data_IF_516408039692
#
_entry.id   IF_516408039692
#
_cell.length_a   1.000
_cell.length_b   1.000
_cell.length_c   1.000
_cell.angle_alpha   90.00
_cell.angle_beta   90.00
_cell.angle_gamma   90.00
#
_symmetry.space_group_name_H-M   'P 1'
#
loop_
_entity.id
_entity.type
_entity.pdbx_description
1 polymer ?
#
# COMPACT_ATOMS: atom_id res chain seq x y z
N UNK A 1 2.88 5.90 -26.34
CA UNK A 1 3.70 6.65 -25.42
C UNK A 1 4.73 6.00 -24.59
N UNK A 2 5.74 6.35 -24.39
CA UNK A 2 6.53 5.89 -23.10
C UNK A 2 6.16 6.33 -22.17
N UNK A 3 6.44 4.91 -21.47
CA UNK A 3 5.92 4.64 -19.47
C UNK A 3 7.41 5.73 -19.42
N UNK A 4 6.86 6.62 -18.53
CA UNK A 4 8.18 7.19 -17.86
C UNK A 4 8.00 7.12 -16.37
N UNK A 5 9.44 6.52 -15.86
CA UNK A 5 9.78 5.91 -14.45
C UNK A 5 10.63 7.13 -13.81
N UNK A 6 10.39 7.65 -12.72
CA UNK A 6 11.33 8.13 -11.74
C UNK A 6 11.63 7.97 -10.64
N UNK A 7 13.03 8.41 -10.00
CA UNK A 7 13.50 7.75 -9.25
C UNK A 7 12.99 8.38 -8.14
N UNK A 8 12.71 7.49 -6.73
CA UNK A 8 12.11 7.39 -5.69
C UNK A 8 13.06 7.12 -4.42
N UNK A 9 13.70 7.81 -3.46
CA UNK A 9 14.38 7.48 -2.59
C UNK A 9 13.26 6.56 -1.51
N UNK A 10 14.01 5.76 -1.40
CA UNK A 10 13.60 4.91 -0.25
C UNK A 10 13.84 5.59 1.53
N UNK A 11 12.60 6.41 1.76
CA UNK A 11 13.01 6.79 3.27
C UNK A 11 12.64 5.71 4.74
N UNK A 12 11.76 4.77 4.37
CA UNK A 12 11.98 3.26 5.65
C UNK A 12 11.31 2.13 5.06
N UNK A 13 12.26 0.95 5.87
CA UNK A 13 11.77 -0.17 5.50
C UNK A 13 11.41 -1.15 7.13
N UNK A 14 9.65 -0.87 7.08
CA UNK A 14 9.62 -1.46 8.24
C UNK A 14 9.08 -3.24 8.00
N UNK A 15 9.41 -3.82 8.92
CA UNK A 15 9.31 -5.09 8.78
C UNK A 15 7.65 -5.12 9.20
N UNK A 16 6.63 -5.91 8.95
CA UNK A 16 5.49 -6.20 9.24
C UNK A 16 5.20 -7.87 9.44
N UNK A 17 5.59 -8.71 8.72
CA UNK A 17 5.66 -10.11 9.54
C UNK A 17 6.81 -10.64 8.84
N UNK A 18 7.03 -11.89 9.29
CA UNK A 18 8.43 -12.37 8.87
C UNK A 18 8.39 -12.67 7.26
N UNK A 19 7.56 -12.64 6.48
CA UNK A 19 7.33 -12.41 5.38
C UNK A 19 6.82 -11.28 4.43
N UNK A 20 6.67 -10.23 5.43
CA UNK A 20 6.58 -8.53 4.48
C UNK A 20 7.09 -7.86 5.04
N UNK A 21 7.70 -6.57 4.19
CA UNK A 21 7.61 -5.30 4.40
C UNK A 21 7.14 -4.50 4.01
N UNK A 22 6.87 -3.39 4.70
CA UNK A 22 6.49 -1.92 4.69
C UNK A 22 7.55 -0.84 3.44
N UNK A 23 7.68 -0.60 2.51
CA UNK A 23 8.80 0.43 1.55
C UNK A 23 7.97 1.56 1.71
N UNK A 24 8.40 2.61 2.66
CA UNK A 24 8.32 3.69 2.34
C UNK A 24 8.95 4.92 1.60
N UNK A 25 8.82 5.88 0.13
CA UNK A 25 9.44 6.76 -0.46
C UNK A 25 9.20 7.90 -0.01
N UNK A 26 10.06 8.76 -0.04
CA UNK A 26 10.17 10.10 -0.14
C UNK A 26 9.70 10.68 -2.02
N UNK A 27 8.60 11.26 -1.54
CA UNK A 27 8.23 12.09 -3.18
C UNK A 27 8.57 13.37 -3.26
N UNK A 28 9.51 13.62 -3.94
CA UNK A 28 10.20 15.22 -4.05
C UNK A 28 9.27 16.32 -4.29
N UNK A 29 9.32 17.80 -3.60
CA UNK A 29 8.44 18.19 -4.44
C UNK A 29 7.74 18.77 -5.44
N UNK A 30 9.03 18.75 -6.49
CA UNK A 30 8.79 18.45 -8.08
C UNK A 30 8.08 17.32 -8.39
N UNK A 31 7.90 16.09 -7.59
CA UNK A 31 6.88 15.14 -8.16
C UNK A 31 5.46 14.97 -7.68
N UNK A 32 5.30 15.54 -6.88
CA UNK A 32 3.73 15.53 -5.88
C UNK A 32 2.71 15.33 -6.86
N UNK A 33 2.48 16.15 -7.75
CA UNK A 33 1.65 16.24 -8.70
C UNK A 33 1.66 14.83 -9.49
N UNK A 34 2.70 14.69 -9.71
CA UNK A 34 2.99 13.05 -10.37
C UNK A 34 2.85 11.80 -9.87
N UNK A 35 3.14 11.97 -8.32
CA UNK A 35 2.38 10.98 -7.31
C UNK A 35 1.43 11.27 -6.46
N UNK A 36 0.63 12.35 -6.60
CA UNK A 36 -0.58 12.54 -6.51
C UNK A 36 -1.43 10.60 -7.22
N UNK A 37 -2.12 10.10 -5.90
CA UNK A 37 -3.11 9.46 -6.73
C UNK A 37 -4.08 9.05 -5.69
N UNK A 38 -4.73 7.85 -5.97
CA UNK A 38 -6.48 8.01 -5.89
C UNK A 38 -6.06 6.77 -5.02
N UNK A 39 -7.13 6.58 -3.56
CA UNK A 39 -6.90 5.16 -2.83
C UNK A 39 -7.02 3.77 -3.75
N UNK A 40 -6.29 2.96 -3.36
CA UNK A 40 -6.66 1.76 -3.68
C UNK A 40 -5.63 1.24 -5.48
N UNK A 41 -4.86 2.46 -5.85
CA UNK A 41 -4.24 2.31 -6.87
C UNK A 41 -2.87 1.65 -6.50
N UNK A 42 -2.10 1.21 -7.31
CA UNK A 42 -0.98 0.99 -7.37
C UNK A 42 0.33 1.12 -7.54
N UNK A 43 1.67 0.93 -7.51
CA UNK A 43 2.93 1.49 -8.42
C UNK A 43 3.57 0.22 -9.06
N UNK A 44 4.32 0.34 -10.14
CA UNK A 44 5.08 -0.31 -10.93
C UNK A 44 6.69 0.43 -10.31
N UNK A 45 7.37 -0.59 -9.56
CA UNK A 45 8.98 -0.29 -9.40
C UNK A 45 9.50 -1.12 -10.32
N UNK A 46 10.43 -0.55 -10.52
CA UNK A 46 11.74 -0.92 -11.29
C UNK A 46 13.11 -0.80 -11.12
N UNK A 47 13.55 -2.52 -11.27
CA UNK A 47 15.15 -2.26 -10.90
C UNK A 47 16.20 -3.26 -11.68
N UNK A 48 17.56 -3.21 -11.66
CA UNK A 48 18.15 -4.03 -12.47
C UNK A 48 18.53 -5.25 -11.13
N UNK A 49 18.15 -6.44 -11.25
CA UNK A 49 18.79 -7.26 -10.72
C UNK A 49 19.70 -8.80 -11.37
N UNK A 50 20.84 -8.98 -11.25
CA UNK A 50 21.84 -9.79 -11.83
C UNK A 50 21.57 -9.40 -13.50
N UNK A 51 22.22 -7.84 -13.67
CA UNK A 51 21.81 -7.49 -14.84
C UNK A 51 20.50 -7.72 -15.65
N UNK A 52 19.07 -7.71 -15.20
CA UNK A 52 17.79 -8.01 -15.79
C UNK A 52 17.29 -6.86 -15.48
N UNK A 53 16.77 -5.87 -16.17
CA UNK A 53 15.77 -4.79 -16.00
C UNK A 53 14.09 -5.79 -15.55
N UNK A 54 13.63 -5.56 -13.86
CA UNK A 54 12.76 -6.49 -13.66
C UNK A 54 11.53 -5.65 -13.10
N UNK A 55 10.41 -5.57 -13.28
CA UNK A 55 9.35 -5.03 -13.03
C UNK A 55 8.34 -5.47 -12.31
N UNK A 56 7.86 -4.74 -10.98
CA UNK A 56 6.85 -5.83 -10.71
C UNK A 56 5.38 -4.41 -9.93
N UNK A 57 4.41 -4.93 -9.92
CA UNK A 57 3.91 -3.94 -9.41
C UNK A 57 2.99 -4.02 -7.95
N UNK A 58 2.96 -3.23 -6.96
CA UNK A 58 2.79 -3.20 -5.70
C UNK A 58 1.32 -2.47 -5.45
N UNK A 59 -0.03 -2.65 -4.84
CA UNK A 59 -0.92 -1.95 -4.32
C UNK A 59 -0.01 -0.56 -3.42
N UNK A 60 -0.69 0.72 -3.24
CA UNK A 60 -0.31 1.68 -2.45
C UNK A 60 -1.01 1.00 -1.00
N UNK A 61 -0.47 1.23 0.09
CA UNK A 61 -1.35 0.61 1.44
C UNK A 61 -1.23 2.06 2.18
N UNK A 62 -0.55 3.02 1.97
CA UNK A 62 -0.86 4.98 2.76
C UNK A 62 -2.75 5.45 1.94
N UNK A 63 -3.15 5.68 2.88
CA UNK A 63 -4.03 6.79 2.59
C UNK A 63 -3.59 7.92 1.68
N UNK A 64 -4.39 8.75 1.19
CA UNK A 64 -3.91 9.94 0.25
C UNK A 64 -3.37 10.82 1.54
N UNK A 65 -3.72 10.90 2.27
CA UNK A 65 -3.23 11.65 3.16
C UNK A 65 -2.26 11.55 4.27
N UNK A 66 -1.44 10.50 4.11
CA UNK A 66 -0.54 9.89 4.82
C UNK A 66 0.93 10.43 4.06
N UNK A 67 1.92 11.11 5.19
CA UNK A 67 2.90 11.53 4.89
C UNK A 67 3.77 11.30 3.72
N UNK A 68 3.64 10.06 3.37
CA UNK A 68 4.59 9.64 2.62
C UNK A 68 4.22 7.96 1.98
N UNK A 69 4.56 7.80 0.20
CA UNK A 69 3.74 6.62 -0.50
C UNK A 69 4.75 5.69 0.14
N UNK A 70 3.41 4.58 0.51
CA UNK A 70 4.01 3.55 1.00
C UNK A 70 3.78 2.20 0.21
N UNK A 71 3.94 1.20 -0.25
CA UNK A 71 3.61 -0.36 -0.76
C UNK A 71 3.88 -1.51 0.03
N UNK A 72 3.41 -2.37 0.35
CA UNK A 72 3.40 -3.86 1.18
C UNK A 72 3.53 -4.35 0.56
N UNK A 73 5.06 -4.76 0.59
CA UNK A 73 5.88 -6.31 -0.14
C UNK A 73 5.86 -7.87 0.46
N UNK A 74 5.21 -8.37 0.23
CA UNK A 74 5.36 -10.38 0.35
C UNK A 74 6.36 -10.46 -0.27
N UNK A 75 6.85 -11.45 0.49
CA UNK A 75 8.20 -12.25 0.22
C UNK A 75 7.24 -13.62 -0.95
N UNK A 76 7.76 -13.85 -2.05
CA UNK A 76 7.23 -14.82 -2.70
C UNK A 76 8.47 -15.77 -2.96
N UNK A 77 8.14 -16.78 -2.66
CA UNK A 77 8.78 -18.16 -2.47
C UNK A 77 9.31 -18.78 -4.21
N UNK A 78 10.64 -17.99 -4.60
CA UNK A 78 11.65 -18.09 -5.96
C UNK A 78 11.59 -16.89 -6.59
N UNK A 79 10.70 -15.59 -5.93
CA UNK A 79 10.38 -14.44 -6.49
C UNK A 79 11.30 -13.51 -6.63
N UNK A 80 11.98 -13.29 -7.84
CA UNK A 80 12.82 -12.51 -7.70
C UNK A 80 13.15 -10.52 -7.13
N UNK A 81 12.06 -10.09 -7.58
CA UNK A 81 11.89 -8.86 -7.42
C UNK A 81 11.71 -9.06 -5.44
N UNK A 82 10.46 -10.10 -5.26
CA UNK A 82 10.45 -9.66 -3.79
C UNK A 82 11.44 -9.84 -2.65
N UNK A 83 12.24 -10.93 -3.24
CA UNK A 83 13.05 -11.50 -2.19
C UNK A 83 14.39 -10.23 -2.31
N UNK A 84 14.96 -9.74 -3.46
CA UNK A 84 16.03 -8.68 -4.07
C UNK A 84 15.32 -7.26 -2.73
N UNK A 85 14.13 -6.92 -2.91
CA UNK A 85 13.73 -6.14 -1.43
C UNK A 85 13.83 -6.98 0.17
N UNK A 86 13.33 -7.91 0.24
CA UNK A 86 14.04 -8.58 1.47
C UNK A 86 15.32 -8.49 1.93
N UNK A 87 16.04 -8.47 1.00
CA UNK A 87 17.57 -9.04 0.99
C UNK A 87 18.63 -7.90 1.04
N UNK A 88 17.77 -7.34 -0.37
CA UNK A 88 19.41 -6.14 -0.57
C UNK A 88 18.39 -4.70 -1.22
N UNK A 89 17.44 -4.37 -0.86
CA UNK A 89 17.19 -2.76 -0.86
C UNK A 89 17.56 -2.18 0.64
N UNK A 90 17.89 -0.98 0.38
CA UNK A 90 18.05 -0.20 2.07
C UNK A 90 17.35 1.07 1.57
N UNK A 91 17.09 1.62 3.16
CA UNK A 91 17.04 2.93 3.11
C UNK A 91 17.93 3.75 2.58
N UNK A 92 17.66 4.69 1.98
CA UNK A 92 18.57 5.22 1.48
C UNK A 92 18.77 5.61 -0.23
N UNK A 93 18.28 3.84 -0.88
CA UNK A 93 18.59 3.93 -1.78
C UNK A 93 17.20 4.33 -2.91
N UNK A 94 17.77 4.63 -4.12
CA UNK A 94 16.75 4.97 -5.06
C UNK A 94 16.12 4.00 -5.91
N UNK A 95 14.93 3.78 -6.18
CA UNK A 95 14.51 2.71 -6.95
C UNK A 95 13.94 3.49 -8.00
N UNK A 96 13.19 3.12 -9.14
CA UNK A 96 12.59 3.96 -10.42
C UNK A 96 11.18 3.24 -10.17
N UNK A 97 10.22 4.54 -10.20
CA UNK A 97 8.96 4.14 -10.00
C UNK A 97 8.15 4.74 -11.00
N UNK A 98 7.09 4.23 -11.46
CA UNK A 98 6.38 4.17 -12.06
C UNK A 98 5.08 5.44 -11.07
N UNK A 99 4.68 6.56 -11.79
CA UNK A 99 3.13 7.37 -11.87
C UNK A 99 2.16 6.18 -10.91
N UNK A 100 1.43 6.64 -10.23
CA UNK A 100 0.82 5.89 -9.26
C UNK A 100 -0.69 5.53 -10.49
N UNK A 101 -1.01 3.88 -10.82
CA UNK A 101 -2.18 3.72 -11.78
C UNK A 101 -3.21 2.51 -11.35
N UNK A 102 -4.25 2.59 -11.56
CA UNK A 102 -5.25 1.12 -11.31
C UNK A 102 -6.22 2.06 -11.27
N UNK A 103 -7.63 0.75 -11.32
CA UNK A 103 -9.11 1.76 -11.44
C UNK A 103 -9.81 1.06 -10.57
N UNK A 104 -9.05 0.34 -9.28
CA UNK A 104 -9.85 0.06 -7.56
C UNK A 104 -9.78 0.76 -6.98
N UNK A 105 -10.84 1.70 -6.99
CA UNK A 105 -11.01 3.13 -5.93
C UNK A 105 -12.28 2.98 -5.92
N UNK A 106 -13.46 3.99 -4.88
CA UNK A 106 -14.38 4.08 -4.64
C UNK A 106 -14.56 5.30 -4.80
N UNK A 107 -15.28 6.44 -5.16
CA UNK A 107 -15.31 7.54 -5.57
C UNK A 107 -15.65 7.99 -4.05
N UNK A 108 -15.29 9.17 -3.30
CA UNK A 108 -15.98 9.74 -2.29
C UNK A 108 -16.32 10.98 -1.91
N UNK A 109 -17.23 10.68 -1.30
CA UNK A 109 -18.19 12.16 -0.99
C UNK A 109 -18.23 12.08 0.78
N UNK A 110 -17.88 12.87 1.35
CA UNK A 110 -17.75 13.71 2.50
C UNK A 110 -19.22 13.79 2.90
N UNK A 111 -19.72 13.61 2.13
CA UNK A 111 -21.93 14.06 2.80
C UNK A 111 -22.52 12.57 3.07
N UNK A 112 -21.78 11.38 2.54
CA UNK A 112 -22.04 10.19 2.44
C UNK A 112 -22.40 9.23 4.06
N UNK A 113 -23.18 8.79 3.73
CA UNK A 113 -23.29 7.61 4.66
C UNK A 113 -23.68 6.00 4.49
N UNK A 114 -22.17 5.63 3.65
CA UNK A 114 -22.64 4.25 3.41
C UNK A 114 -21.58 3.19 4.20
N UNK A 115 -22.42 2.36 4.23
CA UNK A 115 -21.88 0.97 4.83
C UNK A 115 -20.76 0.31 3.45
N UNK A 116 -19.68 0.39 3.52
CA UNK A 116 -18.41 -0.19 3.04
C UNK A 116 -18.13 -1.58 3.55
N UNK A 117 -18.23 -2.55 2.40
CA UNK A 117 -18.11 -3.81 2.64
C UNK A 117 -16.84 -4.63 2.03
N UNK A 118 -15.83 -4.82 2.63
CA UNK A 118 -14.39 -5.70 2.02
C UNK A 118 -13.79 -6.93 2.62
N UNK A 119 -13.37 -7.65 1.07
CA UNK A 119 -13.08 -9.04 1.34
C UNK A 119 -11.36 -9.40 1.44
N UNK A 120 -10.78 -9.87 1.71
CA UNK A 120 -9.12 -9.68 1.64
C UNK A 120 -8.91 -10.77 2.05
N UNK A 121 -7.74 -11.09 1.26
CA UNK A 121 -6.66 -12.21 1.49
C UNK A 121 -5.51 -12.18 1.25
N UNK A 122 -4.54 -12.29 2.22
CA UNK A 122 -3.12 -12.17 2.15
C UNK A 122 -2.92 -10.74 2.09
N UNK A 123 -1.81 -10.79 1.07
CA UNK A 123 -1.40 -9.22 0.47
C UNK A 123 -2.55 -8.63 -0.41
N UNK A 124 -3.62 -8.75 -0.52
CA UNK A 124 -4.57 -8.46 -1.19
C UNK A 124 -5.35 -7.16 -0.61
N UNK A 125 -4.44 -7.68 1.07
CA UNK A 125 -4.87 -6.00 1.84
C UNK A 125 -4.77 -4.81 1.35
N UNK A 126 -3.21 -4.93 0.98
CA UNK A 126 -2.83 -3.64 0.33
C UNK A 126 -3.83 -2.47 -0.05
N UNK A 127 -4.39 -2.40 -1.12
CA UNK A 127 -5.10 -1.56 -1.76
C UNK A 127 -6.29 -1.40 -0.41
N UNK A 128 -6.97 -2.30 -0.08
CA UNK A 128 -7.88 -2.38 0.78
C UNK A 128 -7.41 -1.23 1.99
N UNK A 129 -6.51 -1.31 2.54
CA UNK A 129 -5.87 -0.78 3.64
C UNK A 129 -6.18 0.79 3.26
N UNK A 130 -5.28 0.85 1.93
CA UNK A 130 -5.64 2.39 1.66
C UNK A 130 -7.12 2.89 1.13
N UNK A 131 -7.62 2.44 0.86
CA UNK A 131 -8.79 2.75 0.42
C UNK A 131 -9.79 2.63 1.58
N UNK A 132 -9.78 1.79 2.97
CA UNK A 132 -10.43 2.29 4.16
C UNK A 132 -9.80 3.37 4.91
N UNK A 133 -8.47 3.19 5.29
CA UNK A 133 -7.95 4.53 5.95
C UNK A 133 -8.26 5.68 5.25
N UNK A 134 -8.52 5.75 4.41
CA UNK A 134 -8.82 7.41 3.15
C UNK A 134 -10.69 7.47 3.19
N UNK A 135 -11.49 6.43 3.26
CA UNK A 135 -12.82 6.51 3.65
C UNK A 135 -12.97 6.87 4.91
N UNK A 136 -12.32 6.61 5.72
CA UNK A 136 -12.27 6.49 7.30
C UNK A 136 -12.34 8.37 7.80
N UNK A 137 -11.08 8.22 6.98
CA UNK A 137 -10.74 10.19 7.39
C UNK A 137 -11.76 10.98 6.21
N UNK A 138 -12.53 11.05 5.53
CA UNK A 138 -12.85 11.72 4.26
C UNK A 138 -14.53 11.41 4.56
N UNK A 139 -15.02 10.48 5.00
CA UNK A 139 -16.03 10.64 4.82
C UNK A 139 -16.57 10.20 6.89
N UNK A 140 -16.93 11.22 7.08
CA UNK A 140 -17.14 10.80 8.91
C UNK A 140 -18.60 10.21 9.17
N UNK A 141 -19.35 9.97 7.88
CA UNK A 141 -20.37 9.54 8.74
C UNK A 141 -20.39 7.70 7.72
N UNK A 142 -19.86 7.25 7.01
CA UNK A 142 -19.47 5.89 6.68
C UNK A 142 -19.00 5.13 7.63
N UNK A 143 -19.36 3.79 7.55
CA UNK A 143 -18.77 2.39 8.50
C UNK A 143 -17.95 1.73 6.94
N UNK A 144 -16.91 0.87 7.89
CA UNK A 144 -16.17 0.07 7.11
C UNK A 144 -16.38 -1.17 7.80
N UNK A 145 -16.81 -2.33 7.35
CA UNK A 145 -16.56 -4.07 7.58
C UNK A 145 -15.33 -4.29 6.33
N UNK A 146 -14.11 -4.87 7.81
CA UNK A 146 -13.49 -6.09 6.72
C UNK A 146 -13.46 -7.27 7.28
N UNK A 147 -13.67 -8.26 6.16
CA UNK A 147 -13.31 -9.72 6.41
C UNK A 147 -11.86 -9.82 5.46
N UNK A 148 -11.11 -10.56 6.82
CA UNK A 148 -9.86 -10.40 6.41
C UNK A 148 -9.08 -12.35 6.63
N UNK A 149 -9.04 -12.41 5.24
CA UNK A 149 -8.75 -14.18 5.78
C UNK A 149 -6.77 -14.43 5.13
N UNK A 150 -6.43 -14.98 6.28
CA UNK A 150 -4.94 -15.63 6.07
C UNK A 150 -4.91 -17.03 6.74
N UNK A 151 -3.69 -17.39 6.17
CA UNK A 151 -3.19 -18.73 6.59
C UNK A 151 -2.88 -18.91 8.24
N UNK A 152 -2.33 -18.22 8.81
CA UNK A 152 -1.80 -18.42 10.46
C UNK A 152 -1.73 -16.38 10.87
N UNK A 153 -2.07 -16.67 12.17
CA UNK A 153 -2.65 -14.92 12.38
C UNK A 153 -0.67 -14.45 12.51
N UNK A 154 0.32 -14.75 12.34
CA UNK A 154 1.64 -14.29 12.13
C UNK A 154 2.11 -13.94 11.19
N UNK A 155 0.69 -14.69 9.58
CA UNK A 155 1.25 -13.85 8.46
C UNK A 155 -0.13 -12.75 7.93
N UNK A 156 -0.76 -12.27 9.10
CA UNK A 156 -1.25 -11.34 8.76
C UNK A 156 -0.80 -9.96 8.48
N UNK A 157 -0.64 -9.41 7.62
CA UNK A 157 -0.38 -8.04 7.18
C UNK A 157 -1.00 -6.86 7.51
N UNK A 158 -0.56 -5.71 8.40
CA UNK A 158 -0.79 -4.58 8.66
C UNK A 158 -2.25 -4.92 10.26
N UNK A 159 -1.67 -5.82 10.63
CA UNK A 159 -2.18 -6.49 11.75
C UNK A 159 -2.47 -5.02 12.70
N UNK A 160 -1.29 -4.40 13.33
CA UNK A 160 -1.56 -3.63 14.30
C UNK A 160 -1.98 -2.26 13.85
N UNK A 161 -1.62 -2.00 12.66
CA UNK A 161 -2.54 -0.84 11.91
C UNK A 161 -4.08 -0.83 11.52
N UNK A 162 -4.72 -2.03 11.38
CA UNK A 162 -6.00 -2.44 11.81
C UNK A 162 -6.45 -2.49 12.65
N UNK A 163 -5.87 -2.70 14.03
CA UNK A 163 -6.04 -2.38 15.17
C UNK A 163 -6.06 -1.25 15.81
N UNK A 164 -5.20 -0.55 14.99
CA UNK A 164 -5.49 1.05 15.47
C UNK A 164 -6.24 1.75 14.85
N UNK A 165 -6.23 1.69 13.70
CA UNK A 165 -7.80 1.71 12.82
C UNK A 165 -9.41 1.57 13.45
N UNK A 166 -9.23 0.39 14.15
CA UNK A 166 -10.64 -0.34 14.76
C UNK A 166 -10.50 0.50 15.94
N UNK A 167 -9.89 0.81 16.49
CA UNK A 167 -9.46 1.20 17.92
C UNK A 167 -9.61 3.20 17.47
N UNK A 168 -9.26 3.95 16.92
CA UNK A 168 -9.83 5.11 16.56
C UNK A 168 -11.18 5.30 16.00
N UNK A 169 -11.80 4.02 14.78
CA UNK A 169 -12.86 4.56 14.85
C UNK A 169 -14.12 3.20 15.44
N UNK A 170 -14.06 3.23 16.26
CA UNK A 170 -14.65 2.45 16.97
C UNK A 170 -16.14 1.76 16.79
N UNK A 171 -16.71 2.50 16.60
CA UNK A 171 -18.00 2.10 16.21
C UNK A 171 -18.61 2.54 14.49
N UNK A 172 -17.00 2.74 13.90
CA UNK A 172 -17.87 3.16 11.81
C UNK A 172 -16.61 1.61 11.88
N UNK A 173 -15.72 1.01 12.59
CA UNK A 173 -15.29 -0.36 12.05
C UNK A 173 -15.50 -1.87 12.63
N UNK A 174 -15.33 -2.51 11.68
CA UNK A 174 -15.94 -3.87 12.08
C UNK A 174 -14.87 -4.77 11.17
N UNK A 175 -14.38 -5.27 12.30
CA UNK A 175 -12.67 -6.64 11.73
C UNK A 175 -13.50 -8.20 11.94
N UNK A 176 -12.98 -8.77 10.92
CA UNK A 176 -13.52 -10.26 10.98
C UNK A 176 -12.29 -10.88 10.71
#
# INVERSE_FOLDING_TARGET
MSVSFYPLRVCAIEPDTAEAVIVSFEVPPELRQVFGFIQGQYLTLRTTIDGQDVRRSYSICAAVDDAHLRVGVRRVNGGLFSNWIHSSLKVGDTIQVMAPQGRFYVPLDPASQRHYLAVAGGSGITPILSIMKTVLAREPHSRFTLLYANRTLQSTMFKEELEDLKNRYLTRVALH
#
